data_IF_408059591629
#
_entry.id   IF_408059591629
#
_cell.length_a   1.000
_cell.length_b   1.000
_cell.length_c   1.000
_cell.angle_alpha   90.00
_cell.angle_beta   90.00
_cell.angle_gamma   90.00
#
_symmetry.space_group_name_H-M   'P 1'
#
loop_
_entity.id
_entity.type
_entity.pdbx_description
1 polymer ?
#
# COMPACT_ATOMS: atom_id res chain seq x y z
N UNK A 1 9.76 6.20 9.85
CA UNK A 1 10.42 4.55 9.18
C UNK A 1 9.96 4.95 8.16
N UNK A 2 8.74 4.84 7.79
CA UNK A 2 7.87 4.37 6.02
C UNK A 2 8.45 5.44 5.52
N UNK A 3 9.05 6.90 5.23
CA UNK A 3 9.51 8.10 4.84
C UNK A 3 10.78 7.77 4.06
N UNK A 4 11.65 7.04 5.29
CA UNK A 4 13.16 7.02 4.66
C UNK A 4 13.12 5.48 4.20
N UNK A 5 12.28 4.31 4.80
CA UNK A 5 11.96 3.00 3.34
C UNK A 5 11.59 3.18 1.66
N UNK A 6 10.93 4.39 1.76
CA UNK A 6 11.13 5.22 0.34
C UNK A 6 12.07 5.48 -0.01
N UNK A 7 12.94 6.38 0.49
CA UNK A 7 13.98 6.98 0.26
C UNK A 7 15.29 5.73 -0.43
N UNK A 8 14.98 4.48 0.15
CA UNK A 8 15.70 3.38 -0.64
C UNK A 8 15.12 2.62 -1.78
N UNK A 9 14.45 3.84 -1.99
CA UNK A 9 14.19 2.91 -3.50
C UNK A 9 13.69 1.55 -3.21
N UNK A 10 13.23 1.11 -2.56
CA UNK A 10 12.98 -0.62 -2.79
C UNK A 10 11.37 -0.90 -2.28
N UNK A 11 10.79 0.20 -1.89
CA UNK A 11 9.74 -0.12 -0.76
C UNK A 11 8.35 0.53 -1.62
N UNK A 12 7.33 -0.18 -1.92
CA UNK A 12 6.10 0.12 -2.74
C UNK A 12 5.00 0.12 -1.48
N UNK A 13 4.33 1.36 -1.50
CA UNK A 13 3.42 1.13 -0.30
C UNK A 13 1.89 1.69 -1.13
N UNK A 14 1.01 0.53 -1.12
CA UNK A 14 -0.18 0.42 -1.31
C UNK A 14 -1.21 0.36 -0.54
N UNK A 15 -2.15 1.31 -0.42
CA UNK A 15 -3.09 1.74 0.81
C UNK A 15 -4.65 0.79 0.42
N UNK A 16 -5.31 0.19 0.76
CA UNK A 16 -6.43 -0.68 1.12
C UNK A 16 -7.72 -0.19 0.96
N UNK A 17 -8.25 -0.26 -0.82
CA UNK A 17 -9.31 0.64 -0.86
C UNK A 17 -10.58 0.40 -0.26
N UNK A 18 -10.88 -0.62 -0.02
CA UNK A 18 -11.85 -0.86 1.01
C UNK A 18 -11.92 -0.37 2.23
N UNK A 19 -10.79 -0.36 3.00
CA UNK A 19 -10.41 0.78 4.23
C UNK A 19 -10.42 2.10 3.85
N UNK A 20 -10.22 2.80 2.78
CA UNK A 20 -10.09 3.68 2.30
C UNK A 20 -11.80 4.41 2.22
N UNK A 21 -12.40 3.50 1.14
CA UNK A 21 -13.67 4.02 1.69
C UNK A 21 -14.53 4.09 2.91
N UNK A 22 -14.11 2.70 3.66
CA UNK A 22 -14.84 2.68 5.35
C UNK A 22 -14.31 3.64 5.76
N UNK A 23 -13.09 4.65 6.39
CA UNK A 23 -13.08 5.87 6.34
C UNK A 23 -13.57 7.26 5.79
N UNK A 24 -13.65 6.95 4.60
CA UNK A 24 -14.05 7.93 3.87
C UNK A 24 -13.11 8.81 3.18
N UNK A 25 -11.59 8.65 2.85
CA UNK A 25 -10.92 8.67 1.89
C UNK A 25 -10.79 8.36 1.12
N UNK A 26 -10.37 9.67 0.09
CA UNK A 26 -9.87 9.60 -1.84
C UNK A 26 -8.55 9.29 -1.54
N UNK A 27 -7.94 9.02 -3.39
CA UNK A 27 -6.96 8.97 -3.44
C UNK A 27 -5.96 10.45 -2.89
N UNK A 28 -6.43 11.04 -3.13
CA UNK A 28 -6.13 12.76 -2.87
C UNK A 28 -5.50 13.11 -1.62
N UNK A 29 -6.34 12.37 -0.34
CA UNK A 29 -6.02 12.51 1.19
C UNK A 29 -4.72 11.46 1.27
N UNK A 30 -4.00 11.13 0.52
CA UNK A 30 -2.82 10.06 0.59
C UNK A 30 -1.91 11.16 0.47
N UNK A 31 -0.67 11.18 0.94
CA UNK A 31 0.80 11.68 0.81
C UNK A 31 1.32 11.18 -0.33
N UNK A 32 1.04 12.14 -1.70
CA UNK A 32 1.59 11.01 -3.38
C UNK A 32 3.54 10.73 -3.14
N UNK A 33 4.11 10.81 -2.24
CA UNK A 33 5.26 11.03 -1.86
C UNK A 33 5.32 9.38 -0.81
N UNK A 34 4.65 8.94 -0.54
CA UNK A 34 4.38 8.39 0.36
C UNK A 34 3.46 6.73 -0.65
N UNK A 35 2.45 7.05 -0.56
CA UNK A 35 1.65 6.09 -1.18
C UNK A 35 1.57 5.79 -2.17
N UNK A 36 1.83 5.16 -3.57
CA UNK A 36 2.46 4.83 -4.51
C UNK A 36 0.63 4.46 -5.41
N UNK A 37 -0.04 3.82 -4.57
CA UNK A 37 -1.56 3.23 -5.04
C UNK A 37 -2.63 3.07 -3.88
N UNK A 38 -3.94 3.15 -4.18
CA UNK A 38 -4.81 2.20 -3.86
C UNK A 38 -5.45 1.25 -4.33
N UNK A 39 -5.43 0.25 -4.15
CA UNK A 39 -6.07 -1.20 -4.71
C UNK A 39 -6.72 -1.93 -3.91
N UNK A 40 -7.34 -2.79 -4.32
CA UNK A 40 -8.31 -3.75 -3.80
C UNK A 40 -7.58 -5.24 -3.13
N UNK A 41 -7.58 -5.82 -2.70
CA UNK A 41 -7.61 -7.94 -2.01
C UNK A 41 -7.24 -7.81 -2.97
N UNK A 42 -7.42 -8.23 -4.24
CA UNK A 42 -6.76 -8.90 -5.45
C UNK A 42 -5.04 -8.34 -5.73
N UNK A 43 -5.28 -6.88 -5.94
CA UNK A 43 -3.26 -6.86 -6.34
C UNK A 43 -2.58 -7.62 -5.22
N UNK A 44 -3.49 -7.21 -4.00
CA UNK A 44 -2.50 -7.85 -3.06
C UNK A 44 -2.68 -9.42 -3.21
N UNK A 45 -3.20 -9.78 -3.04
CA UNK A 45 -3.41 -11.58 -2.99
C UNK A 45 -2.41 -11.89 -4.65
N UNK A 46 -2.35 -10.92 -5.81
CA UNK A 46 -1.15 -11.27 -6.79
C UNK A 46 0.30 -11.09 -6.15
N UNK A 47 0.49 -10.07 -5.60
CA UNK A 47 1.79 -10.10 -5.00
C UNK A 47 2.03 -10.48 -4.28
N UNK A 48 1.56 -11.23 -2.94
CA UNK A 48 1.57 -12.05 -2.01
C UNK A 48 1.77 -13.77 -2.61
N UNK A 49 1.37 -13.95 -3.82
CA UNK A 49 1.30 -15.17 -4.38
C UNK A 49 2.91 -15.41 -5.02
N UNK A 50 3.35 -14.16 -5.03
CA UNK A 50 4.97 -14.43 -6.27
C UNK A 50 5.77 -13.78 -4.50
N UNK A 51 5.56 -13.24 -3.40
CA UNK A 51 6.49 -13.00 -2.30
C UNK A 51 7.05 -14.32 -1.75
N UNK A 52 8.54 -14.19 -1.25
CA UNK A 52 8.82 -15.45 -0.34
C UNK A 52 8.05 -15.72 1.31
N UNK A 53 8.14 -14.42 1.78
CA UNK A 53 7.43 -14.23 3.01
C UNK A 53 6.12 -12.83 2.81
N UNK A 54 5.20 -13.84 3.72
CA UNK A 54 3.79 -12.68 3.98
C UNK A 54 3.84 -12.75 5.20
N UNK A 55 3.66 -11.33 6.32
CA UNK A 55 3.55 -11.18 7.32
C UNK A 55 2.06 -9.93 7.47
N UNK A 56 1.29 -10.55 8.13
CA UNK A 56 -0.32 -9.96 8.63
C UNK A 56 0.42 -9.48 10.44
N UNK A 57 0.03 -7.62 10.33
CA UNK A 57 0.71 -7.51 11.65
C UNK A 57 -0.18 -6.38 11.94
#
# INVERSE_FOLDING_TARGET
MLREAKKMGKVRIVACSLVADMVGLKKDDFDPTLVDDVAGVATFLAEAATSDVVLYI
#
